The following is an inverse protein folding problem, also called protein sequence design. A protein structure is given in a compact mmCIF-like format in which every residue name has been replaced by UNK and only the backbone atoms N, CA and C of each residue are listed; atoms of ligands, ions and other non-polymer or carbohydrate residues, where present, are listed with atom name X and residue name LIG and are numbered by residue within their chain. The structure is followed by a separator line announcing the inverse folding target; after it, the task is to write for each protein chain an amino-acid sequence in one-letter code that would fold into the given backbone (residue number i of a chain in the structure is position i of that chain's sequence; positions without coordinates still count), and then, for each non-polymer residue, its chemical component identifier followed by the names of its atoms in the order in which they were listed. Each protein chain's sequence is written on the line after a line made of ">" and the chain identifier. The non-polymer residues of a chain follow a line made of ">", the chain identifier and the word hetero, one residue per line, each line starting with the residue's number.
data_IF_420212802007
#
_entry.id   IF_420212802007
#
_cell.length_a   1.000
_cell.length_b   1.000
_cell.length_c   1.000
_cell.angle_alpha   90.00
_cell.angle_beta   90.00
_cell.angle_gamma   90.00
#
_symmetry.space_group_name_H-M   'P 1'
#
loop_
_entity.id
_entity.type
_entity.pdbx_description
1 polymer ?
#
# COMPACT_ATOMS: atom_id res chain seq x y z
N UNK A 1 35.61 -37.00 8.37
CA UNK A 1 33.97 -37.25 9.22
C UNK A 1 33.54 -36.52 7.52
N UNK A 2 31.92 -37.35 7.22
CA UNK A 2 30.95 -36.84 6.73
C UNK A 2 30.54 -35.57 7.28
N UNK A 3 30.35 -34.30 7.18
CA UNK A 3 29.46 -33.90 7.52
C UNK A 3 28.09 -33.20 6.13
N UNK A 4 27.52 -34.00 6.28
CA UNK A 4 26.20 -33.71 5.37
C UNK A 4 25.35 -32.02 5.93
N UNK A 5 25.54 -31.11 5.06
CA UNK A 5 25.13 -30.06 4.69
C UNK A 5 23.63 -30.75 4.13
N UNK A 6 22.51 -30.48 4.59
CA UNK A 6 21.23 -30.97 3.91
C UNK A 6 20.67 -29.48 3.58
N UNK A 7 20.62 -30.03 2.54
CA UNK A 7 19.81 -28.76 0.96
C UNK A 7 18.47 -28.87 1.40
N UNK A 8 18.66 -27.44 1.85
CA UNK A 8 16.86 -26.78 2.54
C UNK A 8 16.58 -26.87 0.92
N UNK A 9 15.49 -27.82 0.95
CA UNK A 9 15.04 -28.38 0.11
C UNK A 9 13.31 -28.91 -0.31
N UNK A 10 13.30 -27.04 -1.33
CA UNK A 10 11.86 -27.22 -2.04
C UNK A 10 12.15 -26.99 -3.16
N UNK A 11 11.55 -27.36 -4.26
CA UNK A 11 11.67 -27.34 -5.62
C UNK A 11 10.89 -26.38 -6.02
N UNK A 12 9.66 -26.09 -5.46
CA UNK A 12 9.05 -25.48 -6.12
C UNK A 12 8.78 -24.19 -5.04
N UNK A 13 8.35 -22.54 -5.65
CA UNK A 13 8.26 -21.73 -5.58
C UNK A 13 6.91 -21.33 -4.53
N UNK A 14 7.02 -21.17 -3.34
CA UNK A 14 4.91 -21.12 -3.32
C UNK A 14 5.26 -19.46 -3.13
N UNK A 15 3.96 -18.76 -3.30
CA UNK A 15 3.75 -17.21 -3.31
C UNK A 15 3.65 -16.84 -1.64
N UNK A 16 3.58 -15.58 -1.18
CA UNK A 16 3.14 -15.14 0.15
C UNK A 16 1.53 -15.79 -0.01
N UNK A 17 1.09 -15.89 -0.52
CA UNK A 17 -1.15 -16.74 -0.34
C UNK A 17 -0.86 -17.74 0.04
N UNK A 18 0.45 -19.28 -0.19
CA UNK A 18 0.39 -20.52 -0.80
C UNK A 18 -0.62 -20.81 -1.78
N UNK A 19 -1.03 -19.99 -2.10
CA UNK A 19 -1.81 -20.19 -3.73
C UNK A 19 -1.79 -20.31 -4.43
N UNK A 20 -0.54 -20.32 -4.83
CA UNK A 20 0.56 -19.83 -5.74
C UNK A 20 1.71 -21.32 -5.97
N UNK A 21 1.65 -22.03 -6.91
CA UNK A 21 2.70 -22.94 -6.59
C UNK A 21 4.00 -22.79 -8.13
N UNK A 22 5.59 -22.43 -8.26
CA UNK A 22 5.68 -22.28 -9.30
C UNK A 22 7.00 -23.03 -9.38
N UNK A 23 7.04 -24.51 -10.17
CA UNK A 23 7.91 -25.80 -10.73
C UNK A 23 9.04 -25.37 -11.34
N UNK A 24 10.04 -23.97 -11.74
CA UNK A 24 10.27 -23.68 -12.45
C UNK A 24 11.42 -24.38 -13.61
N UNK A 25 11.14 -24.55 -14.76
CA UNK A 25 12.10 -25.77 -15.54
C UNK A 25 13.45 -25.24 -15.72
N UNK A 26 13.77 -23.98 -15.52
CA UNK A 26 15.32 -23.14 -15.28
C UNK A 26 14.77 -21.87 -14.15
N UNK A 27 14.88 -22.44 -12.94
CA UNK A 27 14.99 -21.58 -11.91
C UNK A 27 16.67 -21.00 -12.07
N UNK A 28 17.26 -19.63 -12.20
CA UNK A 28 18.58 -19.51 -11.75
C UNK A 28 19.06 -19.50 -10.38
N UNK A 29 19.21 -20.49 -10.28
CA UNK A 29 19.68 -20.94 -8.83
C UNK A 29 20.78 -20.24 -8.45
N UNK A 30 21.05 -19.32 -7.27
CA UNK A 30 22.27 -18.81 -6.84
C UNK A 30 22.92 -19.65 -6.28
N UNK A 31 23.99 -20.89 -6.19
CA UNK A 31 24.47 -21.41 -5.56
C UNK A 31 25.45 -21.33 -4.48
N UNK A 32 26.01 -20.10 -4.76
CA UNK A 32 27.24 -18.99 -4.11
C UNK A 32 26.47 -17.12 -3.65
N UNK A 33 27.35 -16.57 -2.80
CA UNK A 33 26.70 -15.33 -2.74
C UNK A 33 27.51 -14.79 -3.90
N UNK A 34 28.00 -15.00 -4.84
CA UNK A 34 28.21 -14.27 -5.93
C UNK A 34 27.11 -13.90 -6.79
N UNK A 35 26.09 -15.46 -7.27
CA UNK A 35 25.22 -15.07 -8.20
C UNK A 35 23.77 -14.38 -7.84
N UNK A 36 23.53 -13.80 -6.24
CA UNK A 36 23.18 -12.91 -5.82
C UNK A 36 23.80 -11.57 -5.63
N UNK A 37 24.36 -11.07 -6.28
CA UNK A 37 25.18 -10.13 -6.15
C UNK A 37 24.06 -9.08 -6.76
N UNK A 38 22.44 -8.40 -6.22
CA UNK A 38 22.25 -7.04 -6.84
C UNK A 38 23.03 -5.87 -5.54
N UNK A 39 23.69 -4.97 -6.41
CA UNK A 39 24.33 -4.12 -6.12
C UNK A 39 23.19 -3.21 -6.13
N UNK A 40 22.82 -2.94 -4.81
CA UNK A 40 21.57 -1.62 -4.43
C UNK A 40 22.33 -0.20 -4.36
N UNK A 41 22.15 1.03 -5.25
CA UNK A 41 22.17 2.10 -5.49
C UNK A 41 21.81 2.76 -3.87
N UNK A 42 22.26 2.60 -2.98
CA UNK A 42 21.95 3.45 -2.29
C UNK A 42 22.21 4.97 -1.82
N UNK A 43 20.77 6.06 -2.39
CA UNK A 43 21.11 7.13 -1.88
C UNK A 43 21.68 7.56 -0.39
N UNK A 44 22.38 8.84 -0.26
CA UNK A 44 22.26 9.60 1.28
C UNK A 44 20.61 10.09 1.67
N UNK A 45 20.96 9.79 3.45
CA UNK A 45 19.63 10.10 3.70
C UNK A 45 19.17 11.23 3.42
N UNK A 46 17.63 12.18 3.20
CA UNK A 46 17.40 12.86 2.94
C UNK A 46 16.12 13.24 3.71
N UNK A 47 15.67 14.77 3.93
CA UNK A 47 14.22 14.83 4.72
C UNK A 47 13.07 15.22 3.44
N UNK A 48 11.71 14.63 4.02
CA UNK A 48 10.68 14.41 3.63
C UNK A 48 10.05 15.58 4.06
N UNK A 49 9.20 16.50 3.41
CA UNK A 49 8.20 17.22 3.92
C UNK A 49 6.56 16.39 3.40
N UNK A 50 5.87 15.75 4.70
CA UNK A 50 5.08 15.49 4.33
C UNK A 50 3.59 16.28 4.71
N UNK A 51 2.57 15.98 4.11
CA UNK A 51 1.93 16.69 4.07
C UNK A 51 0.37 15.66 4.19
N UNK A 52 -0.63 15.51 5.19
CA UNK A 52 -1.44 15.09 5.28
C UNK A 52 -2.77 15.71 5.23
N UNK A 53 -4.03 15.21 3.80
CA UNK A 53 -5.17 17.01 3.90
C UNK A 53 -6.57 15.47 3.96
N UNK A 54 -7.51 16.01 4.08
CA UNK A 54 -8.67 15.62 4.08
C UNK A 54 -10.14 15.74 3.52
N UNK A 55 -9.50 16.36 2.26
CA UNK A 55 -10.85 16.56 1.24
C UNK A 55 -11.50 15.81 1.02
N UNK A 56 -12.70 16.27 0.38
CA UNK A 56 -14.20 15.43 0.15
C UNK A 56 -13.52 15.10 -1.29
N UNK A 57 -14.10 13.80 -1.47
CA UNK A 57 -13.52 12.88 -2.81
C UNK A 57 -14.21 13.47 -3.91
N UNK A 58 -15.15 14.41 -3.76
CA UNK A 58 -15.71 15.24 -4.87
C UNK A 58 -15.42 16.56 -5.34
N UNK A 59 -14.50 17.03 -4.21
CA UNK A 59 -13.52 17.77 -4.86
C UNK A 59 -12.08 17.69 -5.40
N UNK A 60 -11.67 16.76 -4.49
CA UNK A 60 -10.24 16.13 -5.11
C UNK A 60 -10.26 15.40 -6.21
N UNK A 61 -10.96 14.83 -7.34
CA UNK A 61 -10.96 14.62 -8.12
C UNK A 61 -11.11 15.66 -9.16
N UNK A 62 -11.53 16.63 -9.02
CA UNK A 62 -11.04 17.82 -9.94
C UNK A 62 -10.03 17.92 -10.66
N UNK A 63 -9.80 17.56 -11.92
CA UNK A 63 -8.64 17.73 -12.50
C UNK A 63 -6.83 18.91 -12.15
N UNK A 64 -7.89 20.08 -11.38
CA UNK A 64 -7.01 20.73 -11.38
C UNK A 64 -5.88 20.62 -10.08
N UNK A 65 -6.81 20.03 -8.95
CA UNK A 65 -6.10 19.43 -7.89
C UNK A 65 -5.78 18.39 -7.79
N UNK A 66 -5.83 17.41 -8.27
CA UNK A 66 -5.03 15.90 -8.70
C UNK A 66 -3.17 16.62 -9.28
N UNK A 67 -3.56 17.33 -10.42
CA UNK A 67 -2.67 18.20 -11.20
C UNK A 67 -1.78 18.54 -10.30
N UNK A 68 -2.27 19.33 -9.56
CA UNK A 68 -1.89 20.45 -9.16
C UNK A 68 -0.46 19.77 -7.92
N UNK A 69 -1.34 18.74 -7.31
CA UNK A 69 -0.04 17.75 -6.32
C UNK A 69 1.09 16.73 -7.17
N UNK A 70 0.39 16.16 -8.44
CA UNK A 70 1.73 15.26 -9.27
C UNK A 70 2.68 15.96 -9.58
N UNK A 71 2.63 17.79 -10.04
CA UNK A 71 3.28 18.66 -10.32
C UNK A 71 4.16 19.12 -9.17
N UNK A 72 4.02 19.31 -7.64
CA UNK A 72 4.56 20.17 -6.88
C UNK A 72 4.84 18.86 -6.11
N UNK A 73 4.78 17.58 -5.65
CA UNK A 73 5.19 16.52 -4.83
C UNK A 73 5.84 15.48 -5.83
N UNK A 74 7.02 14.95 -4.90
CA UNK A 74 8.11 14.05 -5.11
C UNK A 74 7.04 12.50 -5.30
N UNK A 75 6.20 12.39 -4.62
CA UNK A 75 5.46 11.15 -4.19
C UNK A 75 3.88 11.37 -3.78
N UNK A 76 2.65 10.76 -3.82
CA UNK A 76 1.80 10.71 -3.40
C UNK A 76 1.00 9.09 -3.34
N UNK A 77 0.46 9.64 -2.02
CA UNK A 77 -0.77 8.47 -1.81
C UNK A 77 -1.93 8.61 -1.34
N UNK A 78 -2.58 7.98 -1.72
CA UNK A 78 -4.36 8.56 -1.65
C UNK A 78 -5.20 7.28 -1.15
N UNK A 79 -5.69 7.56 -0.11
CA UNK A 79 -6.26 6.09 0.56
C UNK A 79 -7.77 6.71 0.66
N UNK A 80 -8.92 5.88 0.66
CA UNK A 80 -10.16 6.17 0.55
C UNK A 80 -10.59 4.70 0.90
N UNK A 81 -11.57 5.46 2.46
CA UNK A 81 -12.67 4.32 2.67
C UNK A 81 -14.28 5.04 2.46
N UNK A 82 -14.67 4.26 2.44
CA UNK A 82 -15.95 4.28 1.88
C UNK A 82 -17.13 4.27 3.46
N UNK A 83 -17.98 5.54 3.07
CA UNK A 83 -18.69 5.90 4.65
C UNK A 83 -18.02 6.71 5.26
N UNK A 84 -17.10 6.99 5.58
CA UNK A 84 -16.38 7.86 6.17
C UNK A 84 -17.22 9.30 6.82
N UNK A 85 -17.88 9.87 6.45
CA UNK A 85 -18.77 10.75 6.96
C UNK A 85 -20.33 10.38 7.14
N UNK A 86 -20.93 11.14 8.05
CA UNK A 86 -22.51 10.88 8.96
C UNK A 86 -23.32 11.34 7.41
N UNK A 87 -24.11 10.00 7.59
CA UNK A 87 -25.19 9.86 6.74
C UNK A 87 -24.86 9.32 5.56
N UNK A 88 -23.28 8.68 5.59
CA UNK A 88 -22.84 7.28 4.57
C UNK A 88 -23.03 7.88 3.12
N UNK A 89 -23.22 9.46 2.78
CA UNK A 89 -23.26 9.51 1.34
C UNK A 89 -21.44 9.72 0.56
N UNK A 90 -21.71 9.15 -0.49
CA UNK A 90 -20.42 9.09 -1.12
C UNK A 90 -19.90 10.84 -2.12
N UNK A 91 -20.89 11.33 -1.48
CA UNK A 91 -20.47 12.92 -2.26
C UNK A 91 -19.96 13.52 -0.86
N UNK A 92 -20.11 13.13 0.27
CA UNK A 92 -19.75 13.59 1.32
C UNK A 92 -18.64 13.14 1.97
N UNK A 93 -18.08 11.67 1.84
CA UNK A 93 -16.96 11.52 1.52
C UNK A 93 -15.66 11.61 1.53
N UNK A 94 -14.71 11.87 2.16
CA UNK A 94 -13.91 12.26 2.32
C UNK A 94 -12.36 11.22 1.95
N UNK A 95 -11.14 11.66 1.46
CA UNK A 95 -10.00 10.79 0.87
C UNK A 95 -8.86 11.33 2.01
N UNK A 96 -7.83 10.68 2.33
CA UNK A 96 -6.71 10.43 3.11
C UNK A 96 -6.09 11.02 1.61
N UNK A 97 -5.61 12.61 1.73
CA UNK A 97 -3.75 12.53 0.66
C UNK A 97 -2.81 12.84 1.02
N UNK A 98 -1.97 12.36 1.24
CA UNK A 98 -0.61 11.55 1.61
C UNK A 98 0.16 12.34 0.79
N UNK A 99 1.14 13.52 1.19
CA UNK A 99 2.29 13.84 -0.11
C UNK A 99 3.65 13.72 0.56
N UNK A 100 4.94 13.77 0.00
CA UNK A 100 5.57 14.23 0.07
C UNK A 100 6.71 15.04 -0.76
N UNK A 101 7.73 15.94 -0.40
CA UNK A 101 8.45 16.73 -0.66
C UNK A 101 9.68 16.73 -0.16
N UNK A 102 10.92 16.31 -1.31
CA UNK A 102 11.86 16.53 -0.71
C UNK A 102 12.17 18.16 -0.20
N UNK A 103 12.82 18.53 1.20
CA UNK A 103 13.61 19.32 1.50
C UNK A 103 14.70 19.31 2.44
N UNK A 104 15.51 20.42 2.47
CA UNK A 104 16.61 20.88 3.01
C UNK A 104 16.43 20.92 4.44
N UNK A 105 14.94 21.64 5.19
CA UNK A 105 14.38 21.71 6.59
C UNK A 105 14.54 20.91 7.20
N UNK A 106 15.11 20.85 8.75
CA UNK A 106 15.12 20.03 10.02
C UNK A 106 14.23 19.48 9.96
N UNK A 107 14.33 17.78 10.03
CA UNK A 107 13.33 16.92 10.96
C UNK A 107 12.31 18.16 12.00
N UNK A 108 11.20 17.93 12.07
CA UNK A 108 10.27 18.55 13.26
C UNK A 108 10.07 17.33 14.32
N UNK A 109 10.05 16.35 14.40
CA UNK A 109 9.85 14.92 15.51
C UNK A 109 11.09 15.00 16.28
N UNK A 110 11.02 14.44 17.67
CA UNK A 110 12.24 14.42 18.21
C UNK A 110 12.01 12.87 18.51
N UNK A 111 13.47 12.25 18.52
CA UNK A 111 13.27 10.14 18.85
C UNK A 111 12.46 10.09 19.79
N UNK A 112 11.89 10.60 20.56
CA UNK A 112 10.66 10.04 21.48
C UNK A 112 9.62 10.13 20.92
N UNK A 113 9.24 10.83 20.05
CA UNK A 113 7.68 11.36 19.73
C UNK A 113 7.47 9.92 18.37
N UNK A 114 8.81 9.64 17.19
CA UNK A 114 9.08 8.62 16.61
C UNK A 114 8.66 7.27 17.43
N UNK A 115 8.79 7.24 18.49
CA UNK A 115 9.10 5.84 18.98
C UNK A 115 7.67 5.95 19.92
N UNK A 116 7.47 6.84 20.37
CA UNK A 116 5.74 6.99 20.72
C UNK A 116 4.66 6.65 19.87
N UNK A 117 4.93 7.17 18.40
CA UNK A 117 4.01 6.52 17.58
C UNK A 117 4.55 5.33 17.06
N UNK A 118 5.31 4.37 17.04
CA UNK A 118 5.51 3.36 16.72
C UNK A 118 5.02 2.38 17.99
N UNK A 119 5.12 2.81 18.83
CA UNK A 119 3.86 2.24 20.20
C UNK A 119 2.58 2.22 19.94
N UNK A 120 2.13 3.70 19.15
CA UNK A 120 0.61 3.62 19.18
C UNK A 120 0.49 2.84 18.04
N UNK A 121 1.15 2.86 17.12
CA UNK A 121 0.83 2.18 16.04
C UNK A 121 0.43 0.60 15.79
N UNK A 122 1.33 0.02 17.20
CA UNK A 122 1.33 -1.65 17.87
C UNK A 122 0.14 -1.86 18.93
N UNK A 123 -0.43 -0.27 18.72
CA UNK A 123 -2.28 -0.63 19.72
C UNK A 123 -3.01 -0.46 18.23
N UNK A 124 -2.67 0.95 17.12
CA UNK A 124 -4.01 0.60 16.43
C UNK A 124 -3.87 -0.75 15.52
N UNK A 125 -3.30 -1.43 15.47
CA UNK A 125 -3.20 -2.59 14.64
C UNK A 125 -3.82 -3.82 15.29
N UNK A 126 -3.64 -4.03 16.46
CA UNK A 126 -4.54 -4.71 16.92
C UNK A 126 -5.32 -4.77 17.70
N UNK A 127 -6.07 -3.12 17.76
CA UNK A 127 -7.40 -2.39 17.71
C UNK A 127 -8.08 -3.13 16.78
N UNK A 128 -7.86 -2.86 15.17
CA UNK A 128 -7.84 -2.89 14.18
C UNK A 128 -8.64 -4.48 14.02
N UNK A 129 -7.75 -5.34 14.51
CA UNK A 129 -7.73 -7.15 13.86
C UNK A 129 -9.33 -7.06 14.90
N UNK A 130 -9.29 -6.76 15.94
CA UNK A 130 -10.74 -6.77 16.56
C UNK A 130 -11.85 -6.10 15.65
N UNK A 131 -11.79 -5.25 15.52
CA UNK A 131 -12.75 -4.61 14.61
C UNK A 131 -13.22 -4.76 13.21
N UNK A 132 -11.86 -5.35 12.55
CA UNK A 132 -11.60 -6.46 11.53
C UNK A 132 -12.87 -7.84 11.43
N UNK A 133 -12.47 -8.34 12.73
CA UNK A 133 -13.00 -9.25 13.16
C UNK A 133 -14.75 -9.53 13.52
N UNK A 134 -15.01 -7.99 13.58
CA UNK A 134 -16.44 -8.23 14.35
C UNK A 134 -17.27 -7.57 12.65
N UNK A 135 -16.60 -6.66 11.89
CA UNK A 135 -17.03 -6.54 9.99
C UNK A 135 -17.12 -7.55 9.88
N UNK A 136 -16.58 -8.44 9.95
CA UNK A 136 -16.40 -9.95 8.84
C UNK A 136 -17.86 -10.90 9.15
N UNK A 137 -17.88 -10.97 10.72
CA UNK A 137 -19.15 -11.72 11.38
C UNK A 137 -20.65 -11.04 11.21
N UNK A 138 -20.19 -9.60 11.02
CA UNK A 138 -21.11 -8.56 10.95
C UNK A 138 -21.25 -7.28 10.15
N UNK A 139 -21.63 -7.87 8.91
CA UNK A 139 -21.52 -6.92 7.68
C UNK A 139 -21.78 -5.74 7.77
N UNK A 140 -23.22 -5.52 7.97
CA UNK A 140 -24.20 -4.32 8.51
C UNK A 140 -23.30 -3.30 9.03
N UNK A 141 -22.63 -3.64 9.79
CA UNK A 141 -21.59 -2.79 11.28
C UNK A 141 -20.63 -2.13 10.44
N UNK A 142 -19.96 -2.27 8.66
CA UNK A 142 -19.25 -1.87 8.12
C UNK A 142 -19.52 0.13 7.92
N UNK A 143 -20.34 0.45 7.44
CA UNK A 143 -20.51 1.74 7.66
C UNK A 143 -20.17 2.78 9.00
N UNK A 144 -20.37 1.91 9.89
CA UNK A 144 -20.73 2.82 11.58
C UNK A 144 -19.26 2.17 11.82
N UNK A 145 -18.19 1.03 11.77
CA UNK A 145 -16.83 0.86 11.55
C UNK A 145 -16.31 1.67 11.18
N UNK A 146 -16.30 1.59 9.82
CA UNK A 146 -15.08 2.59 9.22
C UNK A 146 -15.36 4.37 8.95
N UNK A 147 -16.59 4.72 9.00
CA UNK A 147 -16.77 5.59 9.80
C UNK A 147 -15.67 5.93 11.41
N UNK A 148 -16.24 5.03 12.15
CA UNK A 148 -15.37 5.35 14.01
C UNK A 148 -13.93 5.11 13.39
N UNK A 149 -13.36 4.45 12.70
CA UNK A 149 -12.03 4.38 12.47
C UNK A 149 -11.45 5.52 11.76
N UNK A 150 -12.02 6.20 10.78
CA UNK A 150 -11.50 7.30 9.70
C UNK A 150 -11.30 8.00 10.96
N UNK A 151 -12.63 8.53 11.74
CA UNK A 151 -12.54 9.42 12.76
C UNK A 151 -11.63 9.75 13.91
N UNK A 152 -11.20 8.62 14.12
CA UNK A 152 -10.31 8.50 15.36
C UNK A 152 -8.79 8.45 14.86
N UNK A 153 -8.62 7.75 13.40
CA UNK A 153 -7.20 7.53 13.51
C UNK A 153 -6.60 8.71 12.08
N UNK A 154 -8.08 9.28 11.43
CA UNK A 154 -7.23 10.23 10.25
C UNK A 154 -8.01 12.01 10.18
N UNK A 155 -8.44 12.15 11.22
CA UNK A 155 -9.05 13.32 11.60
C UNK A 155 -8.53 14.74 11.45
N UNK A 156 -7.31 14.69 10.94
CA UNK A 156 -6.31 15.92 11.36
C UNK A 156 -5.62 16.37 10.32
N UNK A 157 -5.32 17.42 9.54
CA UNK A 157 -4.74 17.73 8.70
C UNK A 157 -3.09 18.25 9.43
N UNK A 158 -2.07 17.17 8.68
CA UNK A 158 -0.68 17.38 9.24
C UNK A 158 0.11 17.98 8.27
N UNK A 159 1.32 17.89 8.87
CA UNK A 159 2.45 19.25 7.78
C UNK A 159 3.71 18.57 8.99
N UNK A 160 4.19 17.71 8.70
CA UNK A 160 5.79 17.25 9.83
C UNK A 160 6.70 16.98 8.14
N UNK A 161 8.17 16.89 9.31
CA UNK A 161 8.89 16.62 8.10
C UNK A 161 9.78 15.84 9.13
N UNK A 162 10.19 14.59 7.98
CA UNK A 162 10.71 13.54 8.64
C UNK A 162 11.91 13.02 7.75
N UNK A 163 12.98 12.15 8.27
CA UNK A 163 13.94 11.38 7.48
C UNK A 163 13.23 10.65 6.73
N UNK A 164 13.42 9.99 5.13
CA UNK A 164 12.70 9.59 4.54
C UNK A 164 13.01 8.27 4.60
N UNK A 165 13.28 7.02 5.86
CA UNK A 165 12.91 6.13 6.03
C UNK A 165 11.70 6.17 7.31
N UNK A 166 11.50 7.29 7.93
CA UNK A 166 10.33 7.70 9.29
C UNK A 166 9.31 7.78 8.48
N UNK A 167 9.46 8.34 6.94
CA UNK A 167 7.85 9.06 6.08
C UNK A 167 7.90 7.92 5.35
N UNK A 168 8.81 7.28 5.06
CA UNK A 168 8.27 5.93 3.68
C UNK A 168 8.13 4.58 4.56
N UNK A 169 8.57 4.08 5.59
CA UNK A 169 8.03 3.28 6.55
C UNK A 169 6.70 3.31 6.95
N UNK A 170 5.57 3.36 6.37
CA UNK A 170 4.06 2.97 6.23
C UNK A 170 4.29 1.99 5.16
N UNK A 171 3.35 0.78 5.87
CA UNK A 171 2.97 -0.58 5.29
C UNK A 171 4.90 -1.02 4.90
N UNK A 172 5.25 -2.25 6.01
CA UNK A 172 5.37 -3.91 5.50
C UNK A 172 5.58 -3.98 7.52
N UNK A 173 5.04 -5.29 7.70
CA UNK A 173 5.11 -6.22 8.67
C UNK A 173 3.98 -7.42 8.45
N UNK A 174 4.74 -8.55 8.73
CA UNK A 174 4.09 -9.36 7.84
C UNK A 174 3.29 -10.51 9.26
N UNK A 175 2.42 -11.51 8.32
CA UNK A 175 1.47 -12.75 8.91
C UNK A 175 0.19 -11.52 9.72
N UNK A 176 -0.69 -11.80 9.27
CA UNK A 176 -1.86 -12.41 8.38
C UNK A 176 -2.15 -14.23 8.80
N UNK A 177 -1.81 -14.75 9.54
CA UNK A 177 -2.12 -16.20 10.10
C UNK A 177 -3.81 -16.33 10.58
N UNK A 178 -4.05 -16.74 10.11
CA UNK A 178 -5.44 -17.72 10.05
C UNK A 178 -6.95 -16.26 10.13
N UNK A 179 -7.29 -16.40 8.70
CA UNK A 179 -8.41 -16.27 8.32
C UNK A 179 -9.70 -14.99 8.46
N UNK A 180 -10.14 -13.97 8.39
CA UNK A 180 -9.65 -13.14 7.03
C UNK A 180 -10.93 -12.93 6.42
N UNK A 181 -11.39 -11.75 6.82
CA UNK A 181 -12.88 -11.80 5.45
C UNK A 181 -13.73 -9.83 5.48
N UNK A 182 -14.06 -9.33 4.15
CA UNK A 182 -13.98 -9.47 2.85
C UNK A 182 -12.86 -8.13 2.18
N UNK A 183 -13.76 -6.99 2.20
CA UNK A 183 -13.45 -5.85 1.45
C UNK A 183 -14.59 -4.69 2.67
N UNK A 184 -13.76 -4.11 3.24
CA UNK A 184 -13.55 -3.27 4.59
C UNK A 184 -12.56 -2.34 5.30
N UNK A 185 -11.36 -2.07 4.38
CA UNK A 185 -10.69 -1.18 4.50
C UNK A 185 -9.96 -0.16 3.38
N UNK A 186 -9.30 -0.20 2.32
CA UNK A 186 -8.91 0.95 1.61
C UNK A 186 -9.18 0.42 0.03
N UNK A 187 -9.42 1.57 -0.75
CA UNK A 187 -8.84 1.89 -1.90
C UNK A 187 -7.88 3.03 -1.40
N UNK A 188 -6.36 2.29 -2.83
CA UNK A 188 -5.21 2.99 -2.38
C UNK A 188 -4.64 3.73 -3.44
N UNK A 189 -4.24 4.88 -3.78
CA UNK A 189 -3.59 4.95 -4.89
C UNK A 189 -2.42 5.80 -4.77
N UNK A 190 -1.45 5.37 -5.13
CA UNK A 190 -0.04 5.74 -5.31
C UNK A 190 0.06 6.16 -6.71
N UNK A 191 0.39 7.69 -6.74
CA UNK A 191 1.27 8.01 -7.95
C UNK A 191 3.25 8.62 -7.76
N UNK A 192 3.71 7.79 -8.91
CA UNK A 192 5.03 7.98 -8.64
C UNK A 192 5.62 7.96 -9.98
N UNK A 193 6.44 8.70 -10.22
CA UNK A 193 7.44 8.97 -11.80
C UNK A 193 7.91 7.28 -11.73
N UNK A 194 8.62 7.52 -13.00
CA UNK A 194 9.13 6.21 -13.59
C UNK A 194 10.16 5.84 -13.11
N UNK A 195 10.31 4.54 -12.59
CA UNK A 195 12.06 4.09 -11.98
C UNK A 195 12.53 3.57 -13.79
N UNK A 196 14.06 3.55 -13.48
CA UNK A 196 15.08 2.76 -13.80
C UNK A 196 15.30 1.35 -13.68
N UNK A 197 14.99 1.32 -12.25
CA UNK A 197 15.16 -0.46 -11.66
C UNK A 197 14.33 -1.37 -12.34
N UNK A 198 15.08 -2.06 -13.38
CA UNK A 198 14.23 -3.13 -13.85
C UNK A 198 13.74 -4.19 -13.66
N UNK A 199 13.18 -4.55 -12.12
CA UNK A 199 12.30 -5.04 -11.24
C UNK A 199 11.12 -4.43 -10.96
N UNK A 200 11.05 -2.74 -11.00
CA UNK A 200 9.91 -2.14 -10.87
C UNK A 200 8.81 -2.08 -11.38
N UNK A 201 7.89 -2.37 -10.90
CA UNK A 201 6.51 -2.40 -11.27
C UNK A 201 5.90 -0.83 -12.33
N UNK A 202 7.07 0.29 -12.28
CA UNK A 202 6.77 1.71 -12.58
C UNK A 202 8.17 2.18 -13.64
N UNK A 203 8.44 0.66 -14.16
CA UNK A 203 9.74 0.90 -15.15
C UNK A 203 9.73 1.48 -16.73
N UNK A 204 10.12 2.59 -16.65
CA UNK A 204 9.87 3.42 -17.99
C UNK A 204 11.87 3.20 -18.18
N UNK A 205 12.23 3.77 -19.78
CA UNK A 205 13.26 4.59 -19.95
C UNK A 205 13.24 6.00 -20.51
N UNK A 206 11.36 6.91 -20.12
CA UNK A 206 10.96 8.13 -20.11
C UNK A 206 11.00 8.18 -18.69
N UNK A 207 11.72 9.29 -17.99
CA UNK A 207 12.09 9.50 -16.52
C UNK A 207 10.43 10.84 -16.29
N UNK A 208 10.15 11.25 -17.16
CA UNK A 208 8.94 12.33 -17.10
C UNK A 208 7.70 11.01 -17.27
N UNK A 209 7.55 9.97 -17.26
CA UNK A 209 6.50 9.03 -17.55
C UNK A 209 6.12 9.13 -15.82
N UNK A 210 4.46 9.06 -15.48
CA UNK A 210 3.75 8.90 -14.37
C UNK A 210 3.02 7.67 -14.19
N UNK A 211 3.20 6.65 -13.11
CA UNK A 211 2.65 5.42 -12.99
C UNK A 211 1.72 6.16 -11.92
N UNK A 212 -0.16 5.68 -11.95
CA UNK A 212 -0.82 5.55 -10.71
C UNK A 212 -0.94 4.20 -11.21
N UNK A 213 -0.61 3.32 -9.55
CA UNK A 213 -0.59 2.05 -8.74
C UNK A 213 -2.12 2.34 -7.76
N UNK A 214 -2.91 1.62 -8.49
CA UNK A 214 -4.45 1.22 -7.44
C UNK A 214 -3.84 -0.01 -6.79
N UNK A 215 -4.31 -0.39 -5.51
CA UNK A 215 -4.37 -1.14 -5.11
C UNK A 215 -5.88 -1.15 -4.00
N UNK A 216 -6.62 -2.47 -4.02
CA UNK A 216 -7.55 -2.64 -3.43
C UNK A 216 -7.86 -3.65 -2.02
N UNK A 217 -7.75 -3.27 -1.10
CA UNK A 217 -7.52 -3.66 0.15
C UNK A 217 -9.05 -3.82 0.50
N UNK A 218 -8.27 -5.41 1.58
CA UNK A 218 -9.28 -6.22 1.78
C UNK A 218 -9.15 -6.90 3.66
N UNK A 219 -9.80 -7.22 3.99
CA UNK A 219 -9.57 -8.47 5.16
C UNK A 219 -9.69 -9.39 4.13
N UNK A 220 -9.06 -9.93 4.15
CA UNK A 220 -9.57 -11.09 3.07
C UNK A 220 -10.66 -12.48 3.27
N UNK A 221 -11.55 -12.42 2.54
CA UNK A 221 -12.59 -13.40 2.00
C UNK A 221 -13.64 -13.54 2.53
N UNK A 222 -14.57 -12.56 2.72
CA UNK A 222 -16.32 -12.64 2.44
C UNK A 222 -16.46 -12.49 1.52
N UNK A 223 -17.74 -13.29 0.92
CA UNK A 223 -18.45 -12.99 -0.48
C UNK A 223 -18.39 -11.80 -1.43
N UNK A 224 -17.78 -11.88 -2.84
CA UNK A 224 -17.85 -11.18 -3.58
C UNK A 224 -16.37 -10.18 -3.90
N UNK A 225 -15.47 -10.17 -2.61
CA UNK A 225 -14.67 -9.43 -3.16
C UNK A 225 -13.56 -10.27 -4.35
N UNK A 226 -13.84 -10.99 -4.69
CA UNK A 226 -12.76 -11.83 -5.56
C UNK A 226 -13.54 -11.32 -6.59
N UNK A 227 -14.76 -11.17 -7.13
CA UNK A 227 -15.44 -10.82 -8.58
C UNK A 227 -15.45 -9.38 -8.28
N UNK A 228 -15.68 -9.02 -7.13
CA UNK A 228 -15.72 -7.28 -7.78
C UNK A 228 -14.20 -6.68 -7.87
N UNK A 229 -12.90 -7.35 -6.97
CA UNK A 229 -11.48 -7.10 -7.90
C UNK A 229 -11.44 -7.22 -9.15
N UNK A 230 -11.53 -8.67 -9.55
CA UNK A 230 -11.38 -9.30 -10.79
C UNK A 230 -11.92 -7.97 -11.52
N UNK A 231 -13.50 -7.97 -11.53
CA UNK A 231 -14.60 -6.53 -12.37
C UNK A 231 -13.63 -5.31 -12.03
N UNK A 232 -13.23 -4.81 -11.25
CA UNK A 232 -12.45 -3.31 -11.19
C UNK A 232 -11.18 -3.55 -12.07
N UNK A 233 -10.73 -4.37 -11.64
CA UNK A 233 -9.32 -4.69 -12.60
C UNK A 233 -9.84 -4.84 -14.07
N UNK A 234 -10.25 -5.63 -14.37
CA UNK A 234 -10.29 -5.78 -15.97
C UNK A 234 -10.94 -4.35 -16.51
N UNK A 235 -11.97 -3.77 -15.58
CA UNK A 235 -12.56 -2.55 -16.07
C UNK A 235 -11.65 -1.49 -15.74
N UNK A 236 -10.06 -1.45 -15.34
CA UNK A 236 -9.23 -0.41 -15.43
C UNK A 236 -8.19 -1.00 -16.43
N UNK A 237 -8.14 -2.30 -17.03
CA UNK A 237 -7.21 -2.37 -17.99
C UNK A 237 -7.72 -2.61 -19.44
N UNK A 238 -9.53 -2.71 -19.84
CA UNK A 238 -9.86 -2.34 -20.79
C UNK A 238 -9.80 -1.04 -20.98
N UNK A 239 -9.86 0.02 -20.10
CA UNK A 239 -10.26 1.34 -19.96
C UNK A 239 -9.03 1.67 -20.26
N UNK A 240 -7.97 1.78 -19.74
CA UNK A 240 -6.52 2.56 -19.83
C UNK A 240 -5.18 1.62 -20.07
N UNK A 241 -5.23 0.64 -20.38
CA UNK A 241 -4.13 -0.49 -21.21
C UNK A 241 -3.25 -0.59 -19.62
N UNK A 242 -3.79 -1.01 -18.25
CA UNK A 242 -3.41 -1.10 -17.19
C UNK A 242 -2.53 -2.45 -17.20
N UNK A 243 -1.11 -2.33 -16.19
CA UNK A 243 -0.50 -4.01 -15.60
C UNK A 243 -1.07 -4.46 -14.40
N UNK A 244 -0.66 -5.90 -14.74
CA UNK A 244 -0.65 -6.05 -13.09
C UNK A 244 -0.02 -5.57 -12.27
N UNK A 245 0.02 -5.41 -10.71
CA UNK A 245 1.00 -5.01 -10.19
C UNK A 245 1.39 -6.54 -9.46
N UNK A 246 2.76 -6.90 -10.26
CA UNK A 246 3.36 -8.31 -9.28
C UNK A 246 3.60 -8.62 -7.83
N UNK A 247 3.56 -7.92 -7.52
CA UNK A 247 3.94 -7.99 -5.65
C UNK A 247 2.24 -7.79 -4.92
N UNK A 248 1.21 -7.67 -5.38
CA UNK A 248 -0.27 -8.12 -5.22
C UNK A 248 -0.87 -9.17 -6.21
N UNK A 249 -2.34 -9.59 -5.63
CA UNK A 249 -2.74 -10.49 -5.64
C UNK A 249 -3.37 -9.88 -7.62
N UNK A 250 -3.12 -10.99 -8.42
CA UNK A 250 -3.34 -10.81 -10.03
C UNK A 250 -3.52 -11.83 -10.53
N UNK A 251 -3.15 -13.35 -10.25
CA UNK A 251 -3.35 -14.61 -10.86
C UNK A 251 -5.01 -14.53 -11.73
N UNK A 252 -5.68 -14.01 -11.05
CA UNK A 252 -7.05 -13.72 -11.24
C UNK A 252 -7.57 -12.65 -12.27
N UNK A 253 -6.97 -11.86 -12.63
CA UNK A 253 -7.37 -10.68 -13.66
C UNK A 253 -6.76 -11.17 -14.88
N UNK A 254 -8.01 -10.60 -15.69
CA UNK A 254 -7.53 -11.74 -17.33
C UNK A 254 -6.58 -10.82 -18.31
#
# INVERSE_FOLDING_TARGET
>A
IKNSIEHFGEKEWHNWGENQQCTPAEIFRPVNLHDLKLTLKVEPMFNLMMIDRFPKISDYWKPANLKNDVLNSDSIEIFYWPFNTAGFEENNDKIWVKTWKRTDLNVTETPIEVKSFAGFQNFETKFGDHLYEHMTKFPDSTPYITNLTFNIAYGHESKIILQAPDAIHYQVYELAADNKYPLNLTAEFRINKASKCLLAPTYDEDPNAYYCLMEILSVNGTQGFLDFSIEIAKRWMEKYDAKPHWGKMWEHVP
#
